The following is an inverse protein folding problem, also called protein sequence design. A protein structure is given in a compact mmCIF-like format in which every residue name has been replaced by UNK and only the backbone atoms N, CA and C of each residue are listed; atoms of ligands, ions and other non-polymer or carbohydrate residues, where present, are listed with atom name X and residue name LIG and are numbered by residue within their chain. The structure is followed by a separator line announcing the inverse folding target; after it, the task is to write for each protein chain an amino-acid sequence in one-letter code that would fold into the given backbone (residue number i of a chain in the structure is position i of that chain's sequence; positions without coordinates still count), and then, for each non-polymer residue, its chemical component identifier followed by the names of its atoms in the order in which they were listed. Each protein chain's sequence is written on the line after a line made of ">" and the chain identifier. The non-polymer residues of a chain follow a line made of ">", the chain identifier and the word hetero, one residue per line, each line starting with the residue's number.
data_IF_232724106870
#
_entry.id   IF_232724106870
#
_cell.length_a   1.000
_cell.length_b   1.000
_cell.length_c   1.000
_cell.angle_alpha   90.00
_cell.angle_beta   90.00
_cell.angle_gamma   90.00
#
_symmetry.space_group_name_H-M   'P 1'
#
loop_
_entity.id
_entity.type
_entity.pdbx_description
1 polymer ?
#
# COMPACT_ATOMS: atom_id res chain seq x y z
N UNK A 1 0.66 8.14 26.35
CA UNK A 1 -0.13 7.22 25.90
C UNK A 1 -0.64 6.69 24.31
N UNK A 2 0.20 5.72 23.80
CA UNK A 2 0.29 5.46 22.31
C UNK A 2 -0.98 5.42 21.15
N UNK A 3 -1.71 5.74 20.17
CA UNK A 3 -2.54 5.90 19.63
C UNK A 3 -3.22 4.26 19.18
N UNK A 4 -2.11 3.34 19.11
CA UNK A 4 -1.96 2.25 19.15
C UNK A 4 -2.88 1.26 20.16
N UNK A 5 -2.38 2.01 21.57
CA UNK A 5 -3.29 1.59 22.70
C UNK A 5 -4.56 1.72 22.84
N UNK A 6 -5.06 3.02 22.49
CA UNK A 6 -6.37 3.55 22.23
C UNK A 6 -7.33 2.71 21.27
N UNK A 7 -6.74 2.36 19.93
CA UNK A 7 -7.74 1.43 19.03
C UNK A 7 -7.70 -0.03 19.85
N UNK A 8 -7.09 -0.37 19.82
CA UNK A 8 -7.15 -2.13 20.56
C UNK A 8 -7.75 -2.07 21.88
N UNK A 9 -7.63 -1.05 23.01
CA UNK A 9 -8.97 -0.82 23.95
C UNK A 9 -10.43 -0.79 23.58
N UNK A 10 -10.63 -0.60 22.20
CA UNK A 10 -11.89 -0.30 21.95
C UNK A 10 -12.79 -1.05 21.69
N UNK A 11 -11.55 -2.68 21.26
CA UNK A 11 -12.17 -3.52 20.50
C UNK A 11 -12.41 -4.63 21.54
N UNK A 12 -11.94 -4.42 22.87
CA UNK A 12 -12.68 -5.16 23.82
C UNK A 12 -13.64 -5.35 24.22
N UNK A 13 -14.33 -4.32 24.65
CA UNK A 13 -15.98 -4.22 25.24
C UNK A 13 -16.55 -3.63 24.41
N UNK A 14 -17.14 -5.01 23.76
CA UNK A 14 -18.94 -4.84 23.57
C UNK A 14 -19.66 -6.47 23.22
N UNK A 15 -20.01 -6.83 24.20
CA UNK A 15 -20.68 -8.03 24.60
C UNK A 15 -22.27 -7.69 23.88
N UNK A 16 -22.24 -8.95 23.00
CA UNK A 16 -23.74 -9.49 22.55
C UNK A 16 -25.05 -8.59 23.15
N UNK A 17 -25.34 -8.04 21.68
CA UNK A 17 -26.85 -7.78 21.54
C UNK A 17 -27.30 -8.94 20.15
N UNK A 18 -28.05 -10.08 20.31
CA UNK A 18 -28.55 -10.68 18.99
C UNK A 18 -30.14 -9.14 18.75
N UNK A 19 -29.95 -9.44 17.53
CA UNK A 19 -31.13 -9.02 16.79
C UNK A 19 -31.36 -9.38 15.44
N UNK A 20 -32.35 -9.43 15.54
CA UNK A 20 -32.93 -10.83 14.64
C UNK A 20 -33.53 -10.36 13.21
N UNK A 21 -33.28 -11.05 12.29
CA UNK A 21 -33.38 -11.04 11.13
C UNK A 21 -35.12 -10.81 10.18
N UNK A 22 -34.75 -9.89 9.28
CA UNK A 22 -36.45 -9.71 8.59
C UNK A 22 -36.18 -9.88 7.08
N UNK A 23 -36.44 -10.05 6.15
CA UNK A 23 -36.50 -10.22 4.83
C UNK A 23 -37.17 -8.84 4.17
N UNK A 24 -36.03 -8.83 2.74
CA UNK A 24 -36.89 -7.36 1.85
C UNK A 24 -36.00 -7.93 0.94
N UNK A 25 -36.80 -8.11 -0.10
CA UNK A 25 -36.38 -8.32 -1.37
C UNK A 25 -36.53 -6.63 -2.58
N UNK A 26 -35.84 -6.64 -3.31
CA UNK A 26 -36.65 -5.96 -4.46
C UNK A 26 -35.47 -5.18 -5.43
N UNK A 27 -35.34 -5.20 -6.61
CA UNK A 27 -34.92 -4.70 -7.79
C UNK A 27 -34.13 -3.85 -8.06
N UNK A 28 -33.22 -3.68 -8.23
CA UNK A 28 -32.89 -1.94 -9.09
C UNK A 28 -31.57 -1.96 -10.13
N UNK A 29 -31.98 -1.98 -11.27
CA UNK A 29 -30.94 -1.79 -12.36
C UNK A 29 -29.95 -0.45 -12.28
N UNK A 30 -28.60 -0.47 -12.66
CA UNK A 30 -27.96 0.96 -12.81
C UNK A 30 -26.47 0.84 -12.18
N UNK A 31 -25.66 0.72 -13.24
CA UNK A 31 -24.52 0.51 -12.37
C UNK A 31 -23.76 2.11 -12.88
N UNK A 32 -24.21 3.36 -12.14
CA UNK A 32 -23.37 4.20 -11.95
C UNK A 32 -21.95 4.18 -11.69
N UNK A 33 -21.06 4.49 -12.33
CA UNK A 33 -19.72 5.10 -11.89
C UNK A 33 -19.61 5.85 -10.81
N UNK A 34 -19.37 5.24 -9.59
CA UNK A 34 -18.81 5.95 -8.34
C UNK A 34 -17.32 6.81 -8.42
N UNK A 35 -17.30 8.07 -9.03
CA UNK A 35 -16.76 8.80 -9.10
C UNK A 35 -17.15 10.32 -8.53
N UNK A 36 -16.13 10.61 -7.68
CA UNK A 36 -16.36 12.47 -6.40
C UNK A 36 -16.77 11.58 -5.71
N UNK A 37 -16.29 11.18 -4.97
CA UNK A 37 -16.38 11.30 -3.24
C UNK A 37 -15.48 12.91 -2.62
N UNK A 38 -16.10 13.67 -1.88
CA UNK A 38 -15.09 15.10 -0.66
C UNK A 38 -13.41 14.64 -1.11
N UNK A 39 -12.59 14.97 -0.95
CA UNK A 39 -11.17 14.67 -0.41
C UNK A 39 -11.30 14.13 1.06
N UNK A 40 -10.68 13.16 1.57
CA UNK A 40 -10.56 12.35 2.37
C UNK A 40 -10.24 13.73 3.37
N UNK A 41 -10.92 14.03 4.58
CA UNK A 41 -10.67 14.84 5.91
C UNK A 41 -9.63 13.84 6.91
N UNK A 42 -8.40 13.18 5.79
CA UNK A 42 -7.81 12.69 6.84
C UNK A 42 -6.24 13.57 7.14
N UNK A 43 -5.85 13.26 8.89
CA UNK A 43 -4.92 14.43 9.76
C UNK A 43 -3.37 13.46 8.98
N UNK A 44 -2.74 14.61 8.49
CA UNK A 44 -1.28 14.32 7.95
C UNK A 44 -0.76 13.78 9.29
N UNK A 45 -0.16 12.59 9.23
CA UNK A 45 0.96 12.12 10.29
C UNK A 45 2.13 12.17 10.12
N UNK A 46 3.24 12.30 10.78
CA UNK A 46 4.65 12.15 10.67
C UNK A 46 4.90 10.56 10.34
N UNK A 47 5.85 10.07 9.24
CA UNK A 47 6.03 9.00 8.39
C UNK A 47 7.43 8.67 9.11
N UNK A 48 6.94 7.35 9.94
CA UNK A 48 8.34 7.19 10.64
C UNK A 48 9.46 6.37 9.67
N UNK A 49 10.72 6.56 10.09
CA UNK A 49 12.10 6.26 9.12
C UNK A 49 12.59 5.30 9.77
N UNK A 50 13.34 4.43 9.18
CA UNK A 50 14.67 3.11 9.38
C UNK A 50 14.92 3.48 10.55
N UNK A 51 15.16 2.60 11.18
CA UNK A 51 15.74 2.76 12.90
C UNK A 51 14.44 2.79 13.82
N UNK A 52 13.49 3.48 13.57
CA UNK A 52 11.93 3.44 14.23
C UNK A 52 11.80 1.63 14.52
N UNK A 53 11.69 1.10 16.25
CA UNK A 53 11.21 -0.30 16.05
C UNK A 53 9.87 -0.92 15.07
N UNK A 54 8.83 -0.15 15.21
CA UNK A 54 7.50 -0.23 14.81
C UNK A 54 7.83 -0.92 12.75
N UNK A 55 8.84 -0.38 12.14
CA UNK A 55 9.11 -0.28 10.78
C UNK A 55 9.46 -1.99 10.54
N UNK A 56 9.93 -2.35 11.87
CA UNK A 56 10.09 -3.90 12.23
C UNK A 56 8.97 -4.77 12.23
N UNK A 57 7.88 -4.55 12.96
CA UNK A 57 6.54 -5.18 13.68
C UNK A 57 5.80 -5.83 12.51
N UNK A 58 5.47 -7.06 12.45
CA UNK A 58 4.83 -7.61 11.86
C UNK A 58 3.29 -7.06 11.86
N UNK A 59 2.66 -6.48 11.51
CA UNK A 59 1.25 -6.12 11.27
C UNK A 59 0.32 -6.70 11.76
N UNK A 60 -0.63 -6.34 12.57
CA UNK A 60 -2.19 -7.42 13.10
C UNK A 60 -3.08 -7.26 12.20
N UNK A 61 -3.85 -8.34 11.83
CA UNK A 61 -4.58 -8.50 11.10
C UNK A 61 -6.02 -7.42 12.04
N UNK A 62 -6.98 -7.16 11.18
CA UNK A 62 -8.49 -5.91 11.16
C UNK A 62 -8.94 -7.08 11.07
N UNK A 63 -10.09 -7.08 11.88
CA UNK A 63 -11.08 -8.04 12.28
C UNK A 63 -11.78 -7.96 10.72
N UNK A 64 -12.21 -8.99 10.13
CA UNK A 64 -13.29 -8.60 9.16
C UNK A 64 -14.75 -7.69 9.46
N UNK A 65 -15.29 -8.11 10.07
CA UNK A 65 -16.04 -7.23 10.52
C UNK A 65 -16.28 -5.85 11.43
N UNK A 66 -14.46 -5.78 11.33
CA UNK A 66 -14.29 -4.32 11.59
C UNK A 66 -13.94 -3.68 10.23
N UNK A 67 -13.66 -3.93 8.82
CA UNK A 67 -12.82 -3.45 8.16
C UNK A 67 -13.66 -2.21 7.79
N UNK A 68 -14.58 -2.19 7.41
CA UNK A 68 -15.89 -1.08 7.33
C UNK A 68 -15.97 -0.17 8.18
N UNK A 69 -15.34 -0.22 9.71
CA UNK A 69 -15.35 0.45 10.52
C UNK A 69 -15.20 2.26 10.39
N UNK A 70 -15.65 3.16 11.26
CA UNK A 70 -15.02 4.12 11.61
C UNK A 70 -14.13 4.28 11.66
N UNK A 71 -13.13 3.52 13.00
CA UNK A 71 -11.65 4.21 13.11
C UNK A 71 -11.17 3.04 11.66
N UNK A 72 -11.08 2.12 10.93
CA UNK A 72 -10.70 1.25 10.16
C UNK A 72 -10.45 2.95 8.92
N UNK A 73 -11.64 3.16 8.34
CA UNK A 73 -11.90 4.84 7.83
C UNK A 73 -11.32 5.58 7.45
N UNK A 74 -11.36 5.94 9.20
CA UNK A 74 -10.60 7.45 9.82
C UNK A 74 -8.62 6.68 9.53
N UNK A 75 -8.84 6.04 9.41
CA UNK A 75 -6.84 5.40 9.62
C UNK A 75 -6.80 5.42 7.86
N UNK A 76 -7.36 4.98 7.20
CA UNK A 76 -7.29 5.00 5.72
C UNK A 76 -7.15 6.54 4.96
N UNK A 77 -7.79 6.88 5.68
CA UNK A 77 -7.92 8.75 5.26
C UNK A 77 -6.24 9.45 6.01
N UNK A 78 -6.03 8.91 6.75
CA UNK A 78 -4.89 9.57 7.38
C UNK A 78 -3.71 9.11 6.71
N UNK A 79 -3.62 7.79 6.20
CA UNK A 79 -2.84 6.93 5.40
C UNK A 79 -2.86 8.11 3.91
N UNK A 80 -4.17 8.01 3.33
CA UNK A 80 -4.28 9.01 2.41
C UNK A 80 -3.28 10.35 2.13
N UNK A 81 -3.93 11.47 3.23
CA UNK A 81 -3.59 12.47 2.92
C UNK A 81 -2.31 12.52 3.41
N UNK A 82 -1.46 11.77 4.08
CA UNK A 82 -0.18 11.79 4.87
C UNK A 82 0.49 11.00 3.44
N UNK A 83 0.29 10.17 2.02
CA UNK A 83 0.97 9.24 1.21
C UNK A 83 0.87 10.60 0.42
N UNK A 84 -0.65 11.34 0.30
CA UNK A 84 -0.14 12.69 -0.86
C UNK A 84 0.35 13.50 -0.50
N UNK A 85 0.51 14.10 0.92
CA UNK A 85 1.29 15.42 1.19
C UNK A 85 2.90 14.75 0.81
N UNK A 86 3.00 13.45 1.04
CA UNK A 86 4.74 12.82 0.68
C UNK A 86 4.72 13.08 -0.63
N UNK A 87 4.34 13.06 -1.43
CA UNK A 87 4.18 12.57 -2.70
C UNK A 87 4.73 10.99 -3.05
N UNK A 88 4.08 10.31 -2.05
CA UNK A 88 4.04 8.59 -1.92
C UNK A 88 3.37 8.29 -3.49
N UNK A 89 4.24 7.07 -4.04
CA UNK A 89 3.02 5.92 -4.60
C UNK A 89 2.39 5.10 -4.16
N UNK A 90 2.54 4.38 -2.58
CA UNK A 90 1.87 4.02 -1.46
C UNK A 90 2.22 4.34 0.12
N UNK A 91 1.30 3.64 1.08
CA UNK A 91 1.70 3.95 2.20
C UNK A 91 1.08 2.90 3.03
N UNK A 92 1.86 2.41 4.41
CA UNK A 92 1.36 1.13 5.20
C UNK A 92 1.16 1.76 6.50
N UNK A 93 0.33 1.10 6.91
CA UNK A 93 0.00 1.50 8.77
C UNK A 93 1.41 1.84 9.43
N UNK A 94 2.39 1.00 9.21
CA UNK A 94 3.25 0.81 10.17
C UNK A 94 4.20 1.97 10.29
N UNK A 95 3.95 2.37 8.71
CA UNK A 95 5.12 3.64 8.50
C UNK A 95 4.60 4.95 9.36
N UNK A 96 3.39 5.27 9.80
CA UNK A 96 2.57 6.18 10.48
C UNK A 96 2.45 5.67 12.13
N UNK A 97 2.38 4.70 12.60
CA UNK A 97 3.13 4.20 13.86
C UNK A 97 1.35 3.09 14.02
N UNK A 98 1.13 2.29 13.37
CA UNK A 98 -0.01 1.95 13.45
C UNK A 98 0.05 0.17 13.11
N UNK A 99 0.74 -0.97 13.63
CA UNK A 99 0.76 -1.86 12.95
C UNK A 99 -0.30 -2.42 12.96
N UNK A 100 -1.10 -2.17 11.83
CA UNK A 100 -1.87 -2.99 11.23
C UNK A 100 -2.42 -3.49 10.02
N UNK A 101 -2.93 -4.48 9.79
CA UNK A 101 -2.35 -4.26 7.92
C UNK A 101 -3.64 -3.62 7.06
N UNK A 102 -3.18 -2.60 7.01
CA UNK A 102 -3.97 -1.58 5.96
C UNK A 102 -2.71 -0.50 5.54
N UNK A 103 -3.03 -0.55 3.82
CA UNK A 103 -2.42 -0.20 2.91
C UNK A 103 -3.10 0.51 2.14
N UNK A 104 -2.36 1.64 1.63
CA UNK A 104 -2.95 2.45 0.11
C UNK A 104 -1.89 2.49 -0.68
N UNK A 105 -2.36 2.43 -2.11
CA UNK A 105 -1.56 2.94 -2.83
C UNK A 105 -2.43 3.86 -3.89
N UNK A 106 -1.59 4.91 -4.30
CA UNK A 106 -1.89 5.42 -5.94
C UNK A 106 -1.35 6.43 -6.21
N UNK A 107 -0.57 6.52 -7.66
CA UNK A 107 -0.06 7.06 -8.29
C UNK A 107 -0.91 7.71 -9.31
N UNK A 108 -0.75 9.03 -9.46
CA UNK A 108 -1.51 9.93 -10.61
C UNK A 108 -0.38 10.67 -11.46
N UNK A 109 0.05 11.58 -11.56
CA UNK A 109 1.31 12.06 -11.96
C UNK A 109 2.30 12.36 -10.57
N UNK A 110 2.98 11.35 -10.30
CA UNK A 110 3.98 11.43 -9.55
C UNK A 110 5.49 11.84 -9.32
N UNK A 111 5.90 12.94 -9.25
CA UNK A 111 7.05 14.16 -9.50
C UNK A 111 8.16 12.58 -9.20
N UNK A 112 8.49 11.92 -7.72
CA UNK A 112 9.06 11.02 -7.39
C UNK A 112 9.46 9.55 -8.30
N UNK A 113 8.19 9.57 -9.42
CA UNK A 113 8.46 8.26 -9.86
C UNK A 113 7.48 8.79 -11.24
N UNK A 114 8.26 9.18 -12.32
CA UNK A 114 7.86 10.14 -13.61
C UNK A 114 7.45 9.09 -14.29
N UNK A 115 8.08 7.67 -14.31
CA UNK A 115 7.85 6.63 -15.14
C UNK A 115 7.14 5.18 -14.49
N UNK A 116 6.39 5.45 -13.69
CA UNK A 116 5.01 4.79 -12.82
C UNK A 116 4.17 5.00 -13.83
N UNK A 117 3.36 4.07 -13.94
CA UNK A 117 1.58 4.15 -14.81
C UNK A 117 0.98 4.87 -13.43
N UNK A 118 -0.03 5.15 -14.20
CA UNK A 118 -1.20 5.79 -13.10
C UNK A 118 -1.85 4.17 -12.27
N UNK A 119 -1.96 4.48 -11.22
CA UNK A 119 -2.53 3.87 -10.05
C UNK A 119 -3.96 4.35 -9.63
N UNK A 120 -5.18 3.93 -9.67
CA UNK A 120 -6.26 4.59 -9.11
C UNK A 120 -6.07 4.16 -7.83
N UNK A 121 -6.52 4.73 -6.62
CA UNK A 121 -6.57 5.26 -5.55
C UNK A 121 -7.28 3.43 -4.84
N UNK A 122 -6.36 2.85 -4.59
CA UNK A 122 -6.44 1.38 -4.07
C UNK A 122 -6.48 1.53 -2.75
N UNK A 123 -7.31 0.89 -1.70
CA UNK A 123 -7.32 0.39 -0.29
C UNK A 123 -7.25 -1.13 0.04
N UNK A 124 -6.16 -1.52 1.07
CA UNK A 124 -6.24 -2.52 0.86
C UNK A 124 -5.97 -2.91 2.29
N UNK A 125 -6.99 -3.38 2.82
CA UNK A 125 -7.39 -4.37 4.40
C UNK A 125 -6.56 -5.50 4.31
N UNK A 126 -6.35 -6.11 5.20
CA UNK A 126 -5.35 -7.34 5.15
C UNK A 126 -4.85 -8.25 4.03
N UNK A 127 -4.58 -7.48 3.01
CA UNK A 127 -3.70 -7.72 1.77
C UNK A 127 -3.12 -9.11 1.79
N UNK A 128 -3.40 -10.12 0.97
CA UNK A 128 -2.54 -11.21 0.61
C UNK A 128 -2.32 -11.25 -0.89
N UNK A 129 -0.79 -11.04 -0.88
CA UNK A 129 -0.22 -11.43 -2.57
C UNK A 129 0.26 -12.84 -2.93
N UNK A 130 -0.23 -13.17 -4.23
CA UNK A 130 -0.18 -14.79 -4.60
C UNK A 130 0.87 -14.37 -5.48
N UNK A 131 1.84 -15.01 -5.98
CA UNK A 131 2.38 -14.84 -7.72
C UNK A 131 1.91 -15.52 -8.58
N UNK A 132 1.85 -15.03 -9.54
CA UNK A 132 1.09 -15.86 -10.59
C UNK A 132 2.38 -16.64 -11.62
N UNK A 133 3.21 -15.80 -11.69
CA UNK A 133 4.35 -16.46 -12.34
C UNK A 133 5.66 -16.58 -11.64
N UNK A 134 6.99 -17.50 -11.69
CA UNK A 134 8.34 -17.01 -11.26
C UNK A 134 9.04 -15.67 -11.91
N UNK A 135 8.07 -15.26 -13.10
CA UNK A 135 9.21 -14.45 -13.62
C UNK A 135 9.05 -13.10 -12.39
N UNK A 136 10.21 -12.62 -12.39
CA UNK A 136 10.68 -11.62 -11.94
C UNK A 136 11.29 -10.13 -12.72
N UNK A 137 11.36 -9.29 -11.95
CA UNK A 137 12.04 -7.85 -12.34
C UNK A 137 12.93 -6.91 -11.62
N UNK A 138 13.76 -6.47 -11.99
CA UNK A 138 14.57 -6.05 -11.12
C UNK A 138 14.34 -4.26 -11.32
N UNK A 139 13.56 -3.88 -10.41
CA UNK A 139 12.96 -2.60 -9.34
C UNK A 139 14.05 -1.87 -8.77
N UNK A 140 14.08 -0.85 -9.66
CA UNK A 140 14.77 0.44 -8.24
C UNK A 140 13.59 0.97 -7.37
N UNK A 141 13.98 0.61 -6.22
CA UNK A 141 12.90 1.36 -5.39
C UNK A 141 13.52 2.41 -4.17
N UNK A 142 12.44 2.73 -3.85
CA UNK A 142 12.83 4.32 -2.57
C UNK A 142 11.61 3.74 -2.27
N UNK A 143 11.78 4.18 -0.46
CA UNK A 143 10.82 4.33 0.42
C UNK A 143 10.59 5.31 1.16
N UNK A 144 9.50 5.91 1.63
CA UNK A 144 8.80 7.24 2.29
C UNK A 144 9.94 7.20 3.94
N UNK A 145 9.91 5.73 4.21
CA UNK A 145 10.77 5.65 5.48
C UNK A 145 12.47 5.31 5.37
N UNK A 146 12.62 5.31 4.11
CA UNK A 146 13.92 5.40 4.02
C UNK A 146 14.51 6.35 2.98
N UNK A 147 14.56 7.85 4.22
CA UNK A 147 14.93 9.12 3.00
C UNK A 147 16.13 8.87 2.37
N UNK A 148 15.88 9.27 1.11
CA UNK A 148 16.84 9.99 -0.05
C UNK A 148 17.49 8.69 -0.56
N UNK A 149 17.23 7.08 -0.04
CA UNK A 149 18.10 5.90 -0.71
C UNK A 149 16.97 5.18 -1.41
N UNK A 150 17.66 4.58 -2.63
CA UNK A 150 17.21 4.13 -3.93
C UNK A 150 18.14 2.38 -3.49
N UNK A 151 17.40 1.35 -3.95
CA UNK A 151 18.65 0.40 -4.27
C UNK A 151 17.17 -0.84 -5.26
N UNK A 152 18.37 -1.53 -5.70
CA UNK A 152 17.42 -2.76 -6.98
C UNK A 152 17.25 -4.02 -5.75
N UNK A 153 16.02 -4.23 -6.38
CA UNK A 153 15.26 -5.67 -5.36
C UNK A 153 14.78 -6.04 -6.89
N UNK A 154 14.55 -7.55 -6.17
CA UNK A 154 13.45 -8.26 -7.77
C UNK A 154 12.28 -8.60 -6.74
N UNK A 155 11.39 -8.29 -7.91
CA UNK A 155 9.80 -8.46 -7.76
C UNK A 155 9.28 -9.43 -8.75
N UNK A 156 8.39 -10.28 -8.57
CA UNK A 156 7.18 -11.07 -9.43
C UNK A 156 6.66 -9.57 -10.01
N UNK A 157 6.70 -9.99 -11.40
CA UNK A 157 6.23 -9.37 -12.98
C UNK A 157 4.62 -9.48 -12.38
N UNK A 158 3.98 -10.76 -11.80
CA UNK A 158 2.45 -10.70 -11.95
C UNK A 158 1.99 -11.38 -10.86
N UNK A 159 1.26 -10.94 -10.00
CA UNK A 159 0.51 -11.00 -8.93
C UNK A 159 -1.05 -11.23 -8.98
N UNK A 160 -1.25 -11.87 -7.88
CA UNK A 160 -2.97 -11.80 -7.18
C UNK A 160 -2.92 -10.95 -6.41
N UNK A 161 -3.79 -9.86 -6.00
CA UNK A 161 -4.20 -9.56 -4.56
C UNK A 161 -5.11 -9.30 -3.89
N UNK A 162 -5.60 -10.16 -3.08
CA UNK A 162 -6.81 -10.39 -2.42
C UNK A 162 -6.82 -9.81 -1.51
N UNK A 163 -7.56 -9.10 -0.48
CA UNK A 163 -7.79 -8.13 0.47
C UNK A 163 -9.66 -7.76 0.67
N UNK A 164 -9.88 -6.92 1.54
CA UNK A 164 -11.06 -5.85 2.15
C UNK A 164 -10.61 -4.84 1.52
N UNK A 165 -11.91 -3.87 1.32
CA UNK A 165 -11.67 -2.68 0.46
C UNK A 165 -12.14 -1.61 1.74
N UNK A 166 -12.00 -0.36 1.51
CA UNK A 166 -12.79 0.54 2.64
C UNK A 166 -13.71 0.07 3.14
N UNK A 167 -14.73 -0.02 2.65
CA UNK A 167 -16.32 -0.39 3.31
C UNK A 167 -16.37 -1.98 3.87
N UNK A 168 -15.13 -2.63 3.49
CA UNK A 168 -14.86 -3.88 4.16
C UNK A 168 -15.54 -5.30 3.12
N UNK A 169 -15.72 -4.77 1.37
CA UNK A 169 -16.04 -5.49 0.24
C UNK A 169 -15.05 -6.21 0.06
N UNK A 170 -14.71 -7.79 -0.56
CA UNK A 170 -13.44 -8.54 -1.41
C UNK A 170 -12.97 -7.45 -2.08
N UNK A 171 -11.72 -7.59 -2.07
CA UNK A 171 -10.79 -6.76 -3.41
C UNK A 171 -10.36 -8.20 -3.88
N UNK A 172 -10.33 -8.74 -5.22
CA UNK A 172 -9.89 -9.76 -5.90
C UNK A 172 -9.11 -9.32 -7.36
N UNK A 173 -7.84 -8.65 -7.64
CA UNK A 173 -7.47 -8.65 -8.47
C UNK A 173 -5.93 -8.89 -9.39
N UNK A 174 -6.25 -9.21 -10.36
CA UNK A 174 -4.36 -9.23 -10.80
C UNK A 174 -3.38 -7.74 -11.39
N UNK A 175 -2.26 -7.65 -10.80
CA UNK A 175 -1.57 -6.57 -10.96
C UNK A 175 -0.34 -7.52 -11.74
N UNK A 176 0.54 -6.48 -12.97
CA UNK A 176 1.53 -6.87 -13.40
C UNK A 176 2.56 -5.67 -13.55
N UNK A 177 3.79 -5.50 -13.88
CA UNK A 177 4.79 -4.85 -13.81
C UNK A 177 5.02 -4.10 -12.87
N UNK A 178 5.11 -2.59 -13.37
CA UNK A 178 5.75 -2.09 -12.17
C UNK A 178 4.78 -1.39 -10.98
N UNK A 179 3.26 -1.43 -11.39
CA UNK A 179 2.19 -1.41 -10.20
C UNK A 179 2.84 -2.73 -9.59
N UNK A 180 2.60 -3.96 -9.58
CA UNK A 180 2.83 -4.98 -9.13
C UNK A 180 3.75 -4.76 -8.10
N UNK A 181 5.47 -4.54 -8.51
CA UNK A 181 6.08 -3.98 -7.91
C UNK A 181 5.70 -3.26 -6.37
N UNK A 182 4.91 -2.33 -6.54
CA UNK A 182 4.41 -1.44 -5.56
C UNK A 182 3.82 -1.81 -4.37
N UNK A 183 2.73 -2.79 -5.42
CA UNK A 183 1.72 -3.55 -4.02
C UNK A 183 2.94 -4.37 -3.42
N UNK A 184 3.39 -5.46 -3.50
CA UNK A 184 4.18 -6.04 -2.96
C UNK A 184 5.06 -5.24 -1.67
N UNK A 185 5.70 -4.14 -2.06
CA UNK A 185 6.30 -2.88 -1.20
C UNK A 185 5.38 -2.22 -0.58
N UNK A 186 4.38 -2.43 -0.46
CA UNK A 186 3.43 -1.94 0.53
C UNK A 186 3.45 -2.96 1.77
N UNK A 187 2.61 -4.29 1.19
CA UNK A 187 2.60 -5.47 1.67
C UNK A 187 4.15 -5.93 3.02
N UNK A 188 5.04 -5.59 2.26
CA UNK A 188 6.66 -5.94 2.82
C UNK A 188 6.23 -4.95 4.19
N UNK A 189 6.21 -3.68 4.03
CA UNK A 189 5.94 -2.92 5.23
C UNK A 189 5.09 -3.86 6.19
N UNK A 190 3.93 -4.32 5.77
CA UNK A 190 2.95 -5.09 6.75
C UNK A 190 3.64 -6.38 7.03
N UNK A 191 4.42 -6.78 6.77
CA UNK A 191 5.10 -7.83 7.88
C UNK A 191 6.56 -7.43 7.87
N UNK A 192 6.92 -5.98 8.15
CA UNK A 192 7.92 -5.66 9.14
C UNK A 192 9.39 -5.35 8.17
N UNK A 193 8.65 -5.67 7.08
CA UNK A 193 10.26 -5.86 5.92
C UNK A 193 10.19 -4.49 5.25
N UNK A 194 11.66 -3.95 4.70
CA UNK A 194 11.52 -2.49 4.26
C UNK A 194 12.51 -3.76 2.55
N UNK A 195 12.62 -2.64 1.66
CA UNK A 195 12.99 -2.74 0.64
C UNK A 195 14.64 -3.12 0.63
N UNK A 196 15.41 -2.47 2.14
CA UNK A 196 16.19 -2.67 2.34
C UNK A 196 16.93 -4.54 2.44
N UNK A 197 15.34 -4.87 3.04
CA UNK A 197 15.73 -6.60 3.20
C UNK A 197 16.04 -8.01 2.12
N UNK A 198 15.32 -6.83 0.90
CA UNK A 198 15.68 -7.53 -0.59
C UNK A 198 16.01 -7.15 -1.48
N UNK A 199 17.01 -6.34 -1.21
CA UNK A 199 18.47 -5.64 -2.21
C UNK A 199 18.59 -6.84 -2.85
N UNK A 200 19.08 -7.16 -3.72
CA UNK A 200 19.48 -7.76 -4.54
C UNK A 200 21.15 -8.19 -4.77
N UNK A 201 22.02 -6.67 -4.42
CA UNK A 201 22.93 -6.54 -3.96
C UNK A 201 23.52 -5.28 -2.95
N UNK A 202 23.74 -5.20 -1.90
CA UNK A 202 24.30 -3.75 -1.23
C UNK A 202 25.00 -2.62 -1.80
N UNK A 203 25.59 -3.01 -3.10
CA UNK A 203 26.20 -2.28 -3.53
C UNK A 203 25.49 -1.72 -5.01
N UNK A 204 24.02 -1.75 -4.87
CA UNK A 204 23.28 -1.29 -5.51
C UNK A 204 22.50 0.16 -4.75
N UNK A 205 22.65 0.27 -3.92
CA UNK A 205 21.99 1.34 -2.79
C UNK A 205 22.81 2.71 -3.72
N UNK A 206 22.16 3.46 -3.89
CA UNK A 206 22.57 5.20 -4.01
C UNK A 206 21.44 6.35 -3.27
N UNK A 207 21.53 7.06 -3.57
CA UNK A 207 20.97 8.56 -2.98
C UNK A 207 20.75 9.24 -4.21
N UNK A 208 19.51 9.50 -4.11
CA UNK A 208 18.50 9.90 -5.13
C UNK A 208 19.72 10.93 -6.37
N UNK A 209 20.15 11.71 -5.56
CA UNK A 209 21.30 12.33 -6.57
C UNK A 209 22.14 11.16 -7.57
N UNK A 210 23.05 10.78 -6.89
CA UNK A 210 23.26 9.40 -7.43
C UNK A 210 23.01 8.69 -8.52
N UNK A 211 22.06 8.05 -7.92
CA UNK A 211 21.15 7.24 -9.31
C UNK A 211 20.51 7.91 -10.29
N UNK A 212 20.67 9.62 -9.73
CA UNK A 212 20.18 10.46 -11.29
C UNK A 212 20.94 10.36 -12.37
N UNK A 213 22.34 10.55 -12.02
CA UNK A 213 23.67 11.26 -12.46
C UNK A 213 23.96 9.73 -13.04
N UNK A 214 24.18 8.96 -12.29
CA UNK A 214 24.76 7.21 -12.79
C UNK A 214 24.15 6.12 -13.42
N UNK A 215 22.62 6.14 -12.93
CA UNK A 215 21.74 4.47 -13.09
C UNK A 215 20.66 5.26 -13.51
N UNK A 216 19.85 6.05 -13.84
CA UNK A 216 19.32 6.34 -14.34
C UNK A 216 18.37 5.89 -15.17
N UNK A 217 19.36 6.73 -16.39
CA UNK A 217 18.96 6.17 -17.68
C UNK A 217 19.15 4.46 -18.56
N UNK A 218 19.65 3.83 -17.54
CA UNK A 218 20.03 2.09 -17.84
C UNK A 218 18.74 1.89 -17.34
N UNK A 219 18.31 2.59 -16.12
CA UNK A 219 16.89 1.85 -15.06
C UNK A 219 15.80 1.96 -16.45
N UNK A 220 15.73 3.38 -17.25
CA UNK A 220 14.90 3.54 -17.87
C UNK A 220 14.50 2.65 -19.17
N UNK A 221 15.78 2.68 -19.68
CA UNK A 221 15.45 1.28 -20.55
C UNK A 221 14.80 0.36 -20.35
N UNK A 222 15.61 -0.45 -19.30
CA UNK A 222 14.59 -1.89 -18.73
C UNK A 222 12.89 -1.53 -18.72
N UNK A 223 12.83 -0.43 -18.14
CA UNK A 223 11.54 -0.08 -17.44
C UNK A 223 10.85 0.30 -18.50
N UNK A 224 10.99 0.78 -20.13
CA UNK A 224 10.16 0.78 -21.03
C UNK A 224 10.34 -0.19 -21.84
N UNK A 225 10.68 -1.33 -21.61
CA UNK A 225 10.82 -2.74 -22.16
C UNK A 225 9.48 -3.30 -20.96
N UNK A 226 9.66 -3.01 -20.01
CA UNK A 226 8.41 -3.84 -19.18
C UNK A 226 7.43 -3.20 -19.07
N UNK A 227 6.98 -2.07 -19.40
CA UNK A 227 6.24 -1.19 -19.52
C UNK A 227 5.22 -1.71 -20.75
N UNK A 228 6.31 -1.58 -22.30
CA UNK A 228 5.76 -2.10 -23.05
C UNK A 228 4.99 -3.33 -23.37
N UNK A 229 5.72 -4.35 -22.44
CA UNK A 229 5.17 -6.03 -22.55
C UNK A 229 4.15 -5.80 -21.28
N UNK A 230 4.09 -5.67 -20.85
CA UNK A 230 2.62 -5.42 -19.59
C UNK A 230 1.68 -4.96 -19.64
N UNK A 231 1.99 -3.45 -20.22
CA UNK A 231 1.32 -2.60 -19.59
C UNK A 231 1.38 -1.83 -18.02
N UNK A 232 0.52 -1.21 -17.62
CA UNK A 232 0.54 -0.45 -16.36
C UNK A 232 1.11 -1.34 -15.67
#
# INVERSE_FOLDING_TARGET
>A
MNYAGRLLFTLRKLRFVQCPLQSGNETGTGGEHLTDQAPPQGRIRPILHVGHPTLRQAALPVPAAEAGSPAIKQLIDDLIATMRAASGAGLAANQIGVPVRVCVIEVKDNPRYPYKPRIPLTVLVNPVITPLSDELFENNEGCLSVPDLRGNVMRHVRIRVEALDRDGGPVDLEVSGLSAGTYQHECDHLDGLLFLDRLTHPGTLATWEQFTLHHRDRYLERVNQLVARFGQ
#
